data_IF_928026329687
#
_entry.id   IF_928026329687
#
_cell.length_a   1.000
_cell.length_b   1.000
_cell.length_c   1.000
_cell.angle_alpha   90.00
_cell.angle_beta   90.00
_cell.angle_gamma   90.00
#
_symmetry.space_group_name_H-M   'P 1'
#
loop_
_entity.id
_entity.type
_entity.pdbx_description
1 polymer ?
#
# COMPACT_ATOMS: atom_id res chain seq x y z
N UNK A 1 23.30 29.05 3.46
CA UNK A 1 23.76 28.63 1.74
C UNK A 1 22.50 28.00 0.94
N UNK A 2 22.78 28.22 0.38
CA UNK A 2 21.66 27.81 -0.86
C UNK A 2 21.91 26.65 -1.02
N UNK A 3 20.83 25.12 -1.43
CA UNK A 3 21.37 24.29 -1.97
C UNK A 3 21.38 23.92 -3.65
N UNK A 4 22.41 23.08 -3.54
CA UNK A 4 23.38 23.67 -4.90
C UNK A 4 23.70 22.27 -5.73
N UNK A 5 23.04 20.84 -5.15
CA UNK A 5 22.87 19.77 -5.92
C UNK A 5 21.55 18.46 -5.65
N UNK A 6 21.38 18.10 -6.59
CA UNK A 6 20.49 17.06 -6.67
C UNK A 6 20.38 16.09 -5.06
N UNK A 7 19.60 15.32 -5.20
CA UNK A 7 20.01 14.10 -3.81
C UNK A 7 18.79 13.93 -3.03
N UNK A 8 18.83 12.85 -1.91
CA UNK A 8 18.48 12.86 -0.80
C UNK A 8 18.60 13.22 0.54
N UNK A 9 18.30 14.35 0.81
CA UNK A 9 18.58 14.78 2.29
C UNK A 9 17.67 14.33 3.96
N UNK A 10 17.93 14.47 4.81
CA UNK A 10 17.59 14.92 6.26
C UNK A 10 17.73 15.99 6.31
N UNK A 11 16.74 16.36 7.04
CA UNK A 11 16.26 18.06 7.15
C UNK A 11 15.38 18.22 8.07
N UNK A 12 15.69 19.56 8.98
CA UNK A 12 14.72 20.15 9.80
C UNK A 12 14.18 21.48 9.46
N UNK A 13 13.05 21.35 9.49
CA UNK A 13 12.25 22.78 9.56
C UNK A 13 12.80 24.13 10.21
N UNK A 14 13.43 25.36 9.40
CA UNK A 14 13.97 26.53 10.50
C UNK A 14 13.31 27.59 10.73
N UNK A 15 12.18 27.99 9.34
CA UNK A 15 11.59 29.03 9.01
C UNK A 15 10.24 28.10 8.02
N UNK A 16 9.04 28.99 8.55
CA UNK A 16 7.70 28.37 8.02
C UNK A 16 6.83 29.86 7.77
N UNK A 17 5.97 29.91 7.23
CA UNK A 17 4.84 30.79 6.62
C UNK A 17 3.70 30.07 5.76
N UNK A 18 2.36 30.78 6.07
CA UNK A 18 1.33 30.43 5.07
C UNK A 18 1.04 32.11 4.46
N UNK A 19 1.21 31.78 3.02
CA UNK A 19 0.86 32.72 2.27
C UNK A 19 -0.25 32.23 0.62
N UNK A 20 -0.46 33.60 0.06
CA UNK A 20 -0.91 32.86 -1.51
C UNK A 20 0.54 33.74 -2.22
N UNK A 21 0.96 32.85 -2.97
CA UNK A 21 1.60 32.60 -4.00
C UNK A 21 1.27 32.33 -5.60
N UNK A 22 2.08 32.71 -6.41
CA UNK A 22 2.00 32.80 -7.56
C UNK A 22 1.54 33.92 -8.54
N UNK A 23 1.10 33.14 -10.14
CA UNK A 23 -0.15 34.52 -10.35
C UNK A 23 -1.44 34.17 -10.02
N UNK A 24 -1.72 32.99 -9.81
CA UNK A 24 -2.77 32.22 -9.40
C UNK A 24 -3.54 32.68 -8.25
N UNK A 25 -2.12 33.09 -7.41
CA UNK A 25 -2.85 33.60 -5.97
C UNK A 25 -2.89 32.15 -4.69
N UNK A 26 -2.43 31.03 -5.15
CA UNK A 26 -3.03 29.51 -4.54
C UNK A 26 -2.33 30.08 -2.97
N UNK A 27 -3.38 29.09 -1.85
CA UNK A 27 -2.66 29.03 -0.82
C UNK A 27 -1.42 28.09 -0.63
N UNK A 28 -0.40 28.44 -0.37
CA UNK A 28 0.74 27.85 -0.67
C UNK A 28 1.33 27.67 1.03
N UNK A 29 1.94 27.04 1.94
CA UNK A 29 2.66 26.40 2.95
C UNK A 29 3.90 26.66 2.12
N UNK A 30 4.86 27.64 2.72
CA UNK A 30 6.44 28.05 2.98
C UNK A 30 7.20 27.29 3.99
N UNK A 31 7.76 26.51 3.66
CA UNK A 31 8.98 25.78 4.23
C UNK A 31 10.26 25.89 3.93
N UNK A 32 11.19 26.47 5.15
CA UNK A 32 12.64 26.60 4.70
C UNK A 32 13.27 25.82 5.72
N UNK A 33 14.02 24.66 4.96
CA UNK A 33 15.00 23.72 5.54
C UNK A 33 16.22 23.97 6.13
N UNK A 34 16.90 23.35 7.02
CA UNK A 34 17.84 23.48 6.98
C UNK A 34 18.58 21.72 6.73
N UNK A 35 19.76 21.54 5.99
CA UNK A 35 19.98 19.79 5.61
C UNK A 35 21.24 19.65 6.45
N UNK A 36 20.56 18.45 7.14
CA UNK A 36 21.57 18.14 7.65
C UNK A 36 22.35 16.44 8.11
N UNK A 37 22.05 16.05 6.65
CA UNK A 37 22.36 14.57 6.27
C UNK A 37 22.27 14.62 4.92
N UNK A 38 23.19 14.01 3.98
CA UNK A 38 22.47 13.72 2.48
C UNK A 38 22.96 12.18 2.48
N UNK A 39 21.96 11.40 1.92
CA UNK A 39 21.90 9.78 1.18
C UNK A 39 22.70 9.51 0.14
N UNK A 40 24.12 8.98 -0.05
CA UNK A 40 25.33 8.63 -0.88
C UNK A 40 25.90 7.54 -0.30
N UNK A 41 26.21 6.43 -1.50
CA UNK A 41 27.06 5.19 -1.71
C UNK A 41 25.89 4.31 -0.44
N UNK A 42 24.17 4.24 -0.35
CA UNK A 42 23.52 3.56 0.29
C UNK A 42 23.93 3.96 2.29
N UNK A 43 24.05 4.98 2.21
CA UNK A 43 24.17 5.43 3.55
C UNK A 43 24.40 7.08 4.16
N UNK A 44 23.80 7.67 5.34
CA UNK A 44 23.72 8.48 5.51
C UNK A 44 24.47 9.45 5.97
N UNK A 45 25.46 10.64 5.57
CA UNK A 45 26.32 11.46 5.87
C UNK A 45 26.21 12.68 6.23
N UNK A 46 26.69 13.32 7.23
CA UNK A 46 26.73 14.73 8.13
C UNK A 46 27.56 15.52 6.92
N UNK A 47 25.64 16.21 7.02
CA UNK A 47 26.44 17.90 6.16
C UNK A 47 26.77 19.21 6.60
N UNK A 48 25.95 19.26 7.71
CA UNK A 48 25.68 20.55 8.33
C UNK A 48 26.91 21.33 8.62
N UNK A 49 27.86 20.91 8.27
CA UNK A 49 28.79 22.15 8.27
C UNK A 49 28.94 22.55 6.99
N UNK A 50 28.24 22.42 5.83
CA UNK A 50 28.06 22.96 4.63
C UNK A 50 27.21 24.02 4.58
N UNK A 51 26.44 24.34 5.85
CA UNK A 51 25.19 25.09 6.29
C UNK A 51 24.15 25.31 4.75
N UNK A 52 24.17 24.04 4.14
CA UNK A 52 23.16 23.92 3.40
C UNK A 52 20.83 24.16 3.47
N UNK A 53 20.26 25.27 2.63
CA UNK A 53 19.28 25.30 3.00
C UNK A 53 18.64 25.50 1.91
N UNK A 54 17.77 24.93 1.73
CA UNK A 54 16.22 25.03 0.66
C UNK A 54 14.81 25.80 1.11
N UNK A 55 14.06 26.16 0.23
CA UNK A 55 13.09 26.78 0.49
C UNK A 55 12.10 26.07 -0.35
N UNK A 56 10.98 25.39 0.46
CA UNK A 56 9.86 24.72 -0.15
C UNK A 56 8.51 25.05 -0.44
N UNK A 57 8.06 25.04 -1.76
CA UNK A 57 6.61 25.83 -2.12
C UNK A 57 5.52 24.62 -2.07
N UNK A 58 5.04 24.57 -1.05
CA UNK A 58 3.52 23.44 -0.92
C UNK A 58 2.58 23.84 -0.99
N UNK A 59 1.83 23.69 -2.26
CA UNK A 59 0.87 24.67 -2.80
C UNK A 59 -0.12 23.54 -2.51
N UNK A 60 -1.37 23.70 -1.29
CA UNK A 60 -2.56 23.18 -1.28
C UNK A 60 -3.72 23.15 -2.27
N UNK A 61 -3.72 23.83 -2.64
CA UNK A 61 -4.54 23.82 -3.89
C UNK A 61 -4.28 24.23 -5.22
N UNK A 62 -5.04 23.52 -6.11
CA UNK A 62 -4.35 23.09 -7.86
C UNK A 62 -5.19 24.92 -8.39
N UNK A 63 -4.57 25.43 -9.71
CA UNK A 63 -5.24 26.22 -10.34
C UNK A 63 -6.61 25.97 -10.50
N UNK A 64 -7.32 25.22 -10.63
CA UNK A 64 -8.62 24.44 -10.97
C UNK A 64 -9.77 24.83 -9.87
N UNK A 65 -9.01 25.16 -8.10
CA UNK A 65 -9.76 25.31 -7.00
C UNK A 65 -9.84 23.81 -6.14
N UNK A 66 -9.43 22.81 -7.16
CA UNK A 66 -9.04 21.73 -5.79
C UNK A 66 -8.09 21.27 -4.84
N UNK A 67 -8.50 20.36 -4.48
CA UNK A 67 -7.07 20.25 -3.64
C UNK A 67 -6.06 19.31 -4.38
N UNK A 68 -4.73 19.69 -3.68
CA UNK A 68 -3.71 18.99 -3.65
C UNK A 68 -3.50 18.15 -2.75
N UNK A 69 -4.21 16.97 -2.93
CA UNK A 69 -4.28 15.58 -1.82
C UNK A 69 -2.83 15.02 -1.81
N UNK A 70 -1.97 15.35 -2.78
CA UNK A 70 -0.91 14.80 -2.93
C UNK A 70 0.61 15.18 -1.69
N UNK A 71 0.19 16.82 -1.90
CA UNK A 71 0.82 17.78 -0.79
C UNK A 71 0.45 17.44 0.40
N UNK A 72 -0.81 17.73 0.31
CA UNK A 72 -1.72 17.24 1.99
C UNK A 72 -1.17 16.42 2.73
N UNK A 73 -1.64 15.08 1.89
CA UNK A 73 -1.15 14.02 2.70
C UNK A 73 0.29 13.87 2.96
N UNK A 74 1.29 14.24 2.20
CA UNK A 74 2.84 14.50 2.16
C UNK A 74 2.75 15.53 3.62
N UNK A 75 2.45 16.35 3.90
CA UNK A 75 2.62 17.20 4.56
C UNK A 75 2.21 16.60 5.87
N UNK A 76 0.89 16.30 6.28
CA UNK A 76 0.26 15.12 6.75
C UNK A 76 1.24 14.23 7.24
N UNK A 77 1.71 13.27 6.83
CA UNK A 77 2.45 11.92 6.72
C UNK A 77 3.99 12.67 7.10
N UNK A 78 4.58 13.09 6.77
CA UNK A 78 5.79 14.12 7.11
C UNK A 78 5.79 15.20 8.24
N UNK A 79 5.24 15.64 8.76
CA UNK A 79 4.73 16.75 9.70
C UNK A 79 4.11 16.73 10.64
N UNK A 80 3.29 15.67 10.57
CA UNK A 80 2.03 15.60 11.48
C UNK A 80 1.11 16.58 11.08
N UNK A 81 0.78 17.34 10.20
CA UNK A 81 -0.09 18.00 9.94
C UNK A 81 -1.31 17.48 10.17
N UNK A 82 -2.62 18.25 10.71
CA UNK A 82 -4.10 17.34 11.24
C UNK A 82 -4.84 17.63 9.18
N UNK A 83 -4.34 18.64 8.83
CA UNK A 83 -5.22 19.05 7.43
C UNK A 83 -6.34 19.46 7.24
N UNK A 84 -6.33 20.51 8.76
CA UNK A 84 -7.27 20.89 9.21
C UNK A 84 -7.31 22.82 8.45
N UNK A 85 -6.15 23.60 8.88
CA UNK A 85 -5.83 24.68 8.81
C UNK A 85 -4.55 24.78 8.42
N UNK A 86 -4.16 25.43 7.21
CA UNK A 86 -2.79 25.58 6.97
C UNK A 86 -2.15 26.16 7.92
N UNK A 87 -3.06 27.48 8.72
CA UNK A 87 -2.07 28.55 9.45
C UNK A 87 -1.38 27.92 10.88
N UNK A 88 -1.94 26.00 11.08
CA UNK A 88 -1.14 25.41 12.15
C UNK A 88 0.12 25.32 11.38
N UNK A 89 0.91 25.59 10.89
CA UNK A 89 2.34 25.63 10.40
C UNK A 89 3.09 26.70 11.11
N UNK A 90 2.29 27.62 11.18
CA UNK A 90 2.68 29.06 11.79
C UNK A 90 2.39 28.95 13.44
N UNK A 91 1.30 28.51 13.97
CA UNK A 91 1.08 28.48 15.56
C UNK A 91 2.16 27.12 15.88
N UNK A 92 2.52 25.98 15.20
CA UNK A 92 3.07 24.82 15.44
C UNK A 92 4.80 24.99 15.77
N UNK A 93 5.39 24.88 16.94
CA UNK A 93 6.69 24.77 17.36
C UNK A 93 7.58 24.03 17.28
N UNK A 94 7.38 22.86 17.32
CA UNK A 94 8.20 21.65 17.17
C UNK A 94 7.45 20.51 15.89
N UNK A 95 8.51 21.24 14.58
CA UNK A 95 8.05 20.32 13.35
C UNK A 95 8.80 19.15 13.33
N UNK A 96 8.56 18.31 13.02
CA UNK A 96 9.32 16.95 13.39
C UNK A 96 10.45 17.08 11.91
N UNK A 97 11.65 16.02 12.26
CA UNK A 97 12.72 16.41 10.98
C UNK A 97 12.08 15.25 9.86
N UNK A 98 12.60 15.37 8.77
CA UNK A 98 12.00 15.47 7.64
C UNK A 98 12.83 14.66 6.57
N UNK A 99 12.75 13.63 5.54
CA UNK A 99 13.60 13.34 4.15
C UNK A 99 12.74 14.22 3.15
N UNK A 100 14.10 14.64 2.10
CA UNK A 100 13.75 16.06 1.40
C UNK A 100 14.23 14.59 0.06
N UNK A 101 13.84 14.79 -1.10
CA UNK A 101 14.14 14.50 -2.26
C UNK A 101 14.31 16.06 -3.19
N UNK A 102 15.55 16.09 -3.49
CA UNK A 102 15.91 17.66 -4.41
C UNK A 102 16.21 17.34 -5.83
N UNK A 103 15.52 17.92 -6.61
CA UNK A 103 15.70 17.90 -7.73
C UNK A 103 15.87 19.27 -8.76
N UNK A 104 16.49 19.15 -9.91
CA UNK A 104 16.67 20.13 -10.84
C UNK A 104 15.21 20.57 -11.03
N UNK A 105 14.71 21.72 -11.43
CA UNK A 105 13.39 22.21 -12.00
C UNK A 105 13.62 23.34 -13.21
N UNK A 106 13.60 23.29 -14.18
CA UNK A 106 14.07 24.30 -15.35
C UNK A 106 12.27 24.95 -15.35
N UNK A 107 12.21 26.11 -14.91
CA UNK A 107 10.84 27.07 -14.94
C UNK A 107 11.13 28.57 -15.85
N UNK A 108 10.60 28.60 -17.15
CA UNK A 108 11.15 30.00 -17.72
C UNK A 108 12.60 30.16 -18.12
N UNK A 109 13.26 29.23 -18.91
CA UNK A 109 14.70 29.11 -18.65
C UNK A 109 16.02 29.21 -17.42
N UNK A 110 15.22 29.11 -16.18
CA UNK A 110 16.16 29.07 -14.74
C UNK A 110 15.93 27.74 -14.64
N UNK A 111 17.06 27.05 -14.07
CA UNK A 111 17.17 26.25 -13.43
C UNK A 111 16.96 26.46 -11.88
N UNK A 112 16.53 25.92 -11.13
CA UNK A 112 16.46 25.80 -9.45
C UNK A 112 16.22 24.38 -8.72
N UNK A 113 17.06 24.22 -7.81
CA UNK A 113 16.69 23.44 -6.80
C UNK A 113 15.07 23.50 -6.44
N UNK A 114 14.43 22.16 -6.66
CA UNK A 114 13.38 22.41 -5.97
C UNK A 114 13.13 20.92 -5.01
N UNK A 115 12.24 21.17 -3.79
CA UNK A 115 12.09 19.84 -2.88
C UNK A 115 10.74 18.85 -3.74
N UNK A 116 10.91 17.70 -4.42
CA UNK A 116 10.46 17.11 -5.69
C UNK A 116 9.12 16.57 -4.53
N UNK A 117 10.00 15.53 -3.44
CA UNK A 117 9.40 14.73 -2.72
C UNK A 117 9.84 15.32 -0.90
N UNK A 118 8.56 15.28 -0.56
CA UNK A 118 8.75 15.40 1.41
C UNK A 118 8.16 13.75 1.57
N UNK A 119 8.99 13.39 2.92
CA UNK A 119 9.12 12.35 3.29
C UNK A 119 8.93 11.91 5.00
N UNK A 120 8.78 11.34 5.75
CA UNK A 120 8.61 11.05 7.07
C UNK A 120 10.52 10.73 6.97
N UNK A 121 11.14 11.24 8.28
CA UNK A 121 12.67 11.01 8.49
C UNK A 121 12.86 9.92 8.23
N UNK A 122 12.31 8.97 8.87
CA UNK A 122 12.91 7.69 8.66
C UNK A 122 12.36 6.78 7.33
N UNK A 123 11.61 7.63 6.56
CA UNK A 123 11.40 6.71 5.52
C UNK A 123 12.55 6.13 4.20
N UNK A 124 12.34 4.84 4.26
CA UNK A 124 13.26 4.12 3.66
C UNK A 124 13.83 4.75 2.47
N UNK A 125 15.02 5.15 2.22
CA UNK A 125 15.90 5.42 0.76
C UNK A 125 15.32 4.85 -0.18
N UNK A 126 14.04 4.62 -0.77
CA UNK A 126 13.99 3.42 -1.51
C UNK A 126 15.15 4.09 -3.41
N UNK A 127 15.52 3.56 -3.46
CA UNK A 127 16.67 3.42 -4.29
C UNK A 127 16.16 2.77 -5.83
N UNK A 128 15.04 3.40 -6.21
CA UNK A 128 14.79 2.39 -7.50
C UNK A 128 13.13 2.66 -7.23
N UNK A 129 12.53 2.35 -8.53
CA UNK A 129 11.02 1.76 -8.81
C UNK A 129 11.15 0.34 -7.95
N UNK A 130 9.87 0.76 -6.93
CA UNK A 130 9.23 -0.47 -6.08
C UNK A 130 8.92 -1.44 -6.49
N UNK A 131 10.05 -2.88 -6.87
CA UNK A 131 9.52 -4.00 -7.57
C UNK A 131 8.51 -4.55 -6.49
N UNK A 132 7.28 -5.03 -7.17
CA UNK A 132 6.66 -6.19 -6.45
C UNK A 132 7.52 -7.44 -6.10
N UNK A 133 7.35 -7.86 -4.86
CA UNK A 133 8.01 -8.99 -4.37
C UNK A 133 7.63 -10.32 -5.28
N UNK A 134 8.07 -11.67 -5.13
CA UNK A 134 7.87 -12.99 -5.75
C UNK A 134 5.87 -13.01 -5.60
N UNK A 135 5.74 -12.65 -4.71
CA UNK A 135 4.46 -13.49 -3.96
C UNK A 135 3.14 -11.69 -5.54
N UNK A 136 3.76 -10.63 -4.81
CA UNK A 136 2.79 -9.95 -5.50
C UNK A 136 3.30 -10.20 -6.94
N UNK A 137 4.29 -10.05 -7.57
CA UNK A 137 4.51 -10.26 -8.53
C UNK A 137 3.41 -11.28 -9.32
N UNK A 138 3.17 -12.60 -8.82
CA UNK A 138 2.26 -13.72 -9.04
C UNK A 138 0.75 -13.23 -9.12
N UNK A 139 0.26 -12.30 -8.03
CA UNK A 139 -0.76 -11.79 -7.68
C UNK A 139 -1.05 -10.66 -8.65
N UNK A 140 -0.36 -9.92 -9.23
CA UNK A 140 -0.42 -8.84 -10.30
C UNK A 140 -1.00 -9.10 -11.41
N UNK A 141 0.03 -10.38 -12.09
CA UNK A 141 -0.10 -10.68 -13.03
C UNK A 141 -0.80 -12.10 -13.12
N UNK A 142 -1.51 -12.68 -12.02
CA UNK A 142 -3.08 -13.49 -12.14
C UNK A 142 -4.24 -12.36 -12.32
N UNK A 143 -4.03 -11.34 -11.53
CA UNK A 143 -5.00 -10.58 -11.61
C UNK A 143 -5.41 -9.67 -12.73
N UNK A 144 -4.35 -9.08 -13.12
CA UNK A 144 -4.24 -8.16 -14.76
C UNK A 144 -3.71 -9.15 -16.02
N UNK A 145 -2.81 -10.16 -15.77
CA UNK A 145 -2.28 -10.85 -16.57
C UNK A 145 -3.28 -11.58 -18.00
N UNK A 146 -4.68 -11.50 -17.51
CA UNK A 146 -5.61 -12.01 -18.74
C UNK A 146 -6.37 -10.55 -19.15
N UNK A 147 -6.25 -9.79 -18.41
CA UNK A 147 -7.01 -8.45 -19.28
C UNK A 147 -5.87 -7.54 -20.05
N UNK A 148 -4.53 -7.39 -19.65
CA UNK A 148 -3.66 -7.27 -20.76
C UNK A 148 -3.53 -7.84 -22.04
N UNK A 149 -3.39 -9.05 -21.46
CA UNK A 149 -3.54 -10.27 -23.08
C UNK A 149 -4.65 -10.30 -23.84
N UNK A 150 -5.91 -9.86 -23.26
CA UNK A 150 -6.86 -9.40 -24.00
C UNK A 150 -7.01 -8.27 -24.92
N UNK A 151 -6.30 -7.22 -24.48
CA UNK A 151 -6.22 -5.88 -24.90
C UNK A 151 -4.76 -5.50 -25.84
N UNK A 152 -3.99 -6.55 -25.21
CA UNK A 152 -2.67 -6.64 -26.19
C UNK A 152 -3.15 -7.55 -27.66
N UNK A 153 -4.19 -8.59 -27.75
CA UNK A 153 -4.69 -9.06 -28.37
C UNK A 153 -3.67 -10.35 -28.46
N UNK A 154 -3.20 -11.12 -27.59
CA UNK A 154 -2.15 -11.87 -27.48
C UNK A 154 -2.75 -12.99 -27.08
N UNK A 155 -2.62 -14.37 -27.77
CA UNK A 155 -3.33 -15.46 -28.08
C UNK A 155 -2.34 -16.93 -26.85
N UNK A 156 -3.43 -17.07 -26.10
CA UNK A 156 -3.03 -18.12 -24.94
C UNK A 156 -1.83 -18.90 -25.19
N UNK A 157 -1.09 -19.33 -24.71
CA UNK A 157 -0.12 -20.47 -24.51
C UNK A 157 -0.55 -22.00 -24.41
N UNK A 158 -0.19 -22.85 -25.61
CA UNK A 158 -1.12 -24.17 -24.72
C UNK A 158 -0.67 -25.06 -23.37
N UNK A 159 -1.37 -25.75 -23.19
CA UNK A 159 -1.25 -26.39 -21.64
C UNK A 159 -0.40 -27.60 -21.71
N UNK A 160 0.71 -27.03 -20.78
CA UNK A 160 1.67 -28.77 -21.08
C UNK A 160 0.48 -30.24 -20.78
N UNK A 161 0.76 -31.57 -21.55
CA UNK A 161 0.00 -32.84 -21.34
C UNK A 161 0.45 -33.60 -20.49
N UNK A 162 -0.25 -34.08 -19.68
CA UNK A 162 -0.04 -35.48 -18.51
C UNK A 162 0.66 -35.83 -18.57
N UNK A 163 1.88 -36.26 -18.17
CA UNK A 163 2.28 -38.00 -17.66
C UNK A 163 1.35 -38.97 -17.63
N UNK A 164 1.48 -39.78 -18.02
CA UNK A 164 1.16 -40.91 -17.10
C UNK A 164 1.41 -41.92 -15.79
N UNK A 165 0.51 -42.58 -15.46
CA UNK A 165 0.38 -42.92 -13.79
C UNK A 165 1.31 -43.73 -13.51
N UNK A 166 2.08 -43.35 -12.11
CA UNK A 166 2.79 -45.22 -11.52
C UNK A 166 2.26 -46.07 -10.63
N UNK A 167 2.90 -47.33 -10.53
CA UNK A 167 2.31 -48.27 -10.04
C UNK A 167 2.32 -48.30 -8.62
N UNK A 168 1.86 -49.19 -7.40
CA UNK A 168 1.22 -49.11 -6.73
C UNK A 168 2.26 -49.81 -5.49
N UNK A 169 2.64 -49.46 -4.61
CA UNK A 169 3.62 -50.37 -3.23
C UNK A 169 2.67 -50.75 -2.01
N UNK A 170 3.26 -51.69 -1.45
CA UNK A 170 2.55 -52.34 0.30
C UNK A 170 2.56 -51.68 0.75
N UNK A 171 1.97 -52.41 1.94
CA UNK A 171 1.45 -51.87 2.87
C UNK A 171 1.86 -51.48 4.30
N UNK A 172 0.96 -51.08 5.33
CA UNK A 172 1.45 -49.83 6.28
C UNK A 172 1.78 -50.53 8.04
N UNK A 173 2.38 -49.75 8.40
CA UNK A 173 2.33 -49.63 10.08
C UNK A 173 1.43 -48.76 10.47
N UNK A 174 1.08 -48.90 11.75
CA UNK A 174 -0.15 -48.35 12.92
C UNK A 174 0.32 -47.28 13.22
N UNK A 175 -0.79 -45.90 13.05
CA UNK A 175 -0.60 -44.75 12.82
C UNK A 175 -0.78 -43.69 14.30
N UNK A 176 -0.37 -42.83 14.06
CA UNK A 176 0.28 -41.49 15.64
C UNK A 176 -1.61 -41.00 15.49
N UNK A 177 -1.39 -39.94 16.61
CA UNK A 177 -2.89 -39.69 17.12
C UNK A 177 -3.30 -38.70 16.47
N UNK A 178 -4.63 -38.50 16.09
CA UNK A 178 -5.27 -37.53 15.22
C UNK A 178 -5.41 -36.21 15.52
N UNK A 179 -4.47 -35.38 14.83
CA UNK A 179 -4.55 -34.25 14.52
C UNK A 179 -6.23 -33.19 14.40
N UNK A 180 -6.18 -32.84 15.29
CA UNK A 180 -7.29 -31.79 15.22
C UNK A 180 -7.71 -31.01 14.04
N UNK A 181 -8.85 -31.38 12.94
CA UNK A 181 -8.81 -30.63 11.66
C UNK A 181 -9.09 -29.39 11.86
N UNK A 182 -8.30 -28.43 11.11
CA UNK A 182 -8.06 -27.16 11.08
C UNK A 182 -8.13 -26.78 9.36
N UNK A 183 -9.22 -25.97 8.78
CA UNK A 183 -9.35 -25.17 7.58
C UNK A 183 -9.44 -23.91 7.47
N UNK A 184 -9.22 -23.81 6.28
CA UNK A 184 -9.13 -22.04 5.58
C UNK A 184 -10.79 -21.71 5.26
N UNK A 185 -10.56 -20.47 5.32
CA UNK A 185 -11.72 -19.32 4.74
C UNK A 185 -12.26 -19.77 3.31
N UNK A 186 -11.17 -20.16 2.37
CA UNK A 186 -11.54 -20.68 0.98
C UNK A 186 -11.60 -21.64 0.40
N UNK A 187 -11.18 -22.58 1.85
CA UNK A 187 -11.72 -24.05 1.47
C UNK A 187 -12.98 -24.29 1.78
N UNK A 188 -13.52 -23.22 3.15
CA UNK A 188 -15.06 -23.67 3.41
C UNK A 188 -15.57 -22.74 1.80
N UNK A 189 -15.44 -21.81 1.87
CA UNK A 189 -16.09 -21.07 0.30
C UNK A 189 -16.08 -21.93 -0.34
N UNK A 190 -15.20 -22.60 -1.22
CA UNK A 190 -15.23 -23.75 -2.11
C UNK A 190 -15.93 -24.43 -2.24
N UNK A 191 -16.30 -25.49 -0.67
CA UNK A 191 -17.50 -25.79 -0.41
C UNK A 191 -18.81 -25.71 -0.61
N UNK A 192 -19.40 -24.52 0.26
CA UNK A 192 -20.17 -23.62 -0.04
C UNK A 192 -20.53 -23.49 -1.46
N UNK A 193 -19.33 -22.82 -2.25
CA UNK A 193 -19.89 -22.43 -3.80
C UNK A 193 -20.67 -23.91 -5.23
N UNK A 194 -19.49 -25.23 -4.47
CA UNK A 194 -20.13 -26.19 -4.95
C UNK A 194 -21.71 -26.58 -4.55
N UNK A 195 -21.91 -26.40 -3.33
CA UNK A 195 -22.70 -26.70 -2.67
C UNK A 195 -23.83 -25.75 -3.18
N UNK A 196 -23.67 -24.63 -3.62
CA UNK A 196 -25.08 -23.79 -4.59
C UNK A 196 -24.79 -24.16 -5.93
N UNK A 197 -24.12 -24.60 -6.69
CA UNK A 197 -23.86 -25.37 -8.08
C UNK A 197 -25.14 -26.52 -7.97
N UNK A 198 -24.93 -27.29 -6.81
CA UNK A 198 -25.86 -28.44 -7.11
C UNK A 198 -27.13 -28.37 -6.77
N UNK A 199 -27.38 -27.34 -5.47
CA UNK A 199 -28.53 -26.49 -5.54
C UNK A 199 -29.57 -25.57 -6.08
N UNK A 200 -28.91 -25.39 -7.31
CA UNK A 200 -28.76 -24.41 -7.81
C UNK A 200 -29.48 -22.66 -7.54
N UNK A 201 -28.56 -22.71 -6.32
CA UNK A 201 -28.63 -21.67 -5.27
C UNK A 201 -28.10 -20.23 -6.32
N UNK A 202 -29.18 -19.05 -6.04
CA UNK A 202 -28.43 -17.83 -6.62
C UNK A 202 -27.75 -17.17 -5.56
N UNK A 203 -26.70 -16.27 -5.86
CA UNK A 203 -25.96 -15.46 -5.57
C UNK A 203 -26.05 -15.27 -4.11
N UNK A 204 -27.22 -14.43 -3.50
CA UNK A 204 -28.50 -14.07 -2.68
C UNK A 204 -28.48 -15.24 -1.48
N UNK A 205 -28.82 -16.77 -2.02
CA UNK A 205 -29.24 -17.08 -0.97
C UNK A 205 -27.38 -18.17 -0.26
N UNK A 206 -26.49 -18.05 -1.56
CA UNK A 206 -25.29 -18.54 -1.43
C UNK A 206 -24.65 -17.57 -0.13
N UNK A 207 -24.77 -16.52 -0.66
CA UNK A 207 -23.97 -15.44 0.33
C UNK A 207 -24.85 -15.47 2.02
N UNK A 208 -26.21 -15.67 2.11
CA UNK A 208 -27.51 -15.80 3.09
C UNK A 208 -26.78 -16.79 3.79
N UNK A 209 -26.75 -17.92 3.32
CA UNK A 209 -26.25 -19.48 3.86
C UNK A 209 -24.76 -19.29 3.95
N UNK A 210 -24.03 -18.71 3.61
CA UNK A 210 -22.52 -18.72 4.51
C UNK A 210 -22.60 -17.75 5.54
N UNK A 211 -22.78 -16.41 5.59
CA UNK A 211 -23.42 -15.99 6.70
C UNK A 211 -23.95 -16.35 8.03
N UNK A 212 -25.32 -17.20 7.53
CA UNK A 212 -25.73 -18.34 8.58
C UNK A 212 -25.28 -19.34 9.21
N UNK A 213 -24.13 -19.98 8.42
CA UNK A 213 -23.46 -21.01 9.11
C UNK A 213 -22.16 -20.21 9.93
N UNK A 214 -21.36 -19.07 9.27
CA UNK A 214 -21.03 -18.58 10.27
C UNK A 214 -21.05 -18.14 11.50
N UNK A 215 -22.77 -17.68 11.91
CA UNK A 215 -23.38 -17.08 12.80
C UNK A 215 -23.60 -18.66 13.49
N UNK A 216 -24.23 -19.53 13.27
CA UNK A 216 -24.31 -20.65 13.71
C UNK A 216 -23.05 -21.20 14.74
N UNK A 217 -21.94 -21.13 14.07
CA UNK A 217 -20.58 -22.01 14.75
C UNK A 217 -20.06 -20.62 15.50
N UNK A 218 -19.81 -19.37 15.37
CA UNK A 218 -19.21 -18.11 15.65
C UNK A 218 -20.03 -17.25 16.31
N UNK A 219 -21.38 -17.22 16.85
CA UNK A 219 -22.18 -16.62 17.11
C UNK A 219 -22.18 -14.94 16.64
N UNK A 220 -22.27 -14.84 15.34
CA UNK A 220 -21.31 -13.73 14.60
C UNK A 220 -21.39 -13.58 13.49
N UNK A 221 -21.58 -12.42 12.34
CA UNK A 221 -21.46 -13.23 11.07
C UNK A 221 -20.25 -12.54 9.94
N UNK A 222 -19.39 -12.24 10.67
CA UNK A 222 -17.36 -11.76 10.83
C UNK A 222 -16.69 -12.25 10.52
N UNK A 223 -16.56 -12.75 9.35
CA UNK A 223 -15.78 -13.68 8.39
C UNK A 223 -13.95 -13.78 9.11
N UNK A 224 -13.91 -12.66 8.98
CA UNK A 224 -12.13 -12.07 9.28
C UNK A 224 -11.66 -12.81 10.60
N UNK A 225 -13.07 -13.25 11.87
CA UNK A 225 -12.67 -13.31 13.18
C UNK A 225 -12.78 -14.49 13.41
N UNK A 226 -13.08 -15.39 12.42
CA UNK A 226 -13.86 -16.93 12.50
C UNK A 226 -12.09 -17.47 12.66
N UNK A 227 -11.70 -18.79 13.33
CA UNK A 227 -10.36 -19.70 13.67
C UNK A 227 -10.35 -20.61 12.72
N UNK A 228 -9.73 -21.21 12.63
CA UNK A 228 -9.39 -21.93 11.38
C UNK A 228 -9.80 -23.38 12.27
N UNK A 229 -10.14 -23.88 13.26
CA UNK A 229 -11.05 -24.37 14.09
C UNK A 229 -12.58 -24.30 13.84
N UNK A 230 -12.84 -23.46 13.90
CA UNK A 230 -14.04 -22.97 13.57
C UNK A 230 -14.26 -23.06 12.26
N UNK A 231 -13.45 -22.64 11.04
CA UNK A 231 -13.86 -23.14 9.57
C UNK A 231 -13.64 -24.67 9.73
N UNK A 232 -13.19 -25.97 9.99
CA UNK A 232 -13.31 -27.09 9.88
C UNK A 232 -14.75 -27.48 10.27
N UNK A 233 -15.01 -26.75 11.32
CA UNK A 233 -16.65 -27.09 11.80
C UNK A 233 -17.85 -26.53 10.93
N UNK A 234 -17.68 -25.36 10.09
CA UNK A 234 -18.65 -24.67 9.71
C UNK A 234 -18.48 -25.77 8.34
N UNK A 235 -17.24 -25.85 7.84
CA UNK A 235 -17.10 -26.94 6.48
C UNK A 235 -18.00 -28.44 7.01
N UNK A 236 -17.91 -28.90 7.82
CA UNK A 236 -18.62 -30.21 8.38
C UNK A 236 -20.20 -30.12 8.01
N UNK A 237 -20.63 -28.93 8.22
CA UNK A 237 -22.15 -28.56 8.31
C UNK A 237 -22.54 -28.24 6.55
N UNK A 238 -21.56 -28.38 5.82
CA UNK A 238 -22.36 -28.16 4.61
C UNK A 238 -23.24 -29.13 3.67
N UNK A 239 -22.35 -30.48 4.06
CA UNK A 239 -23.63 -31.68 3.73
C UNK A 239 -24.71 -31.43 4.04
N UNK A 240 -24.90 -30.99 5.44
CA UNK A 240 -26.19 -31.60 6.32
C UNK A 240 -26.77 -30.02 6.18
N UNK A 241 -26.96 -28.90 4.86
CA UNK A 241 -27.47 -27.73 5.19
C UNK A 241 -29.12 -27.64 4.98
N UNK A 242 -30.12 -27.60 5.53
CA UNK A 242 -31.01 -27.28 5.27
C UNK A 242 -31.74 -26.22 6.12
N UNK A 243 -31.83 -25.00 6.07
CA UNK A 243 -32.00 -24.06 7.10
C UNK A 243 -32.51 -23.04 5.71
#
# INVERSE_FOLDING_TARGET
MLANREGRFRARVTDRGVNSTGPNRLCTVILRFALTEEYRDGEWHDITAEDLEVVAYFYIEKRDGTLNEFIIDALKEALGWPGIDPFWFEDEQDLPPVQLTLEWDEYEGKKRIRVRYLNPHDAEPSTGVSHADADERRALSARLGHKLRAYSGGTPAPAPKPAGAPAPPPKRGPAPPQAKKTATMDEAWALFAEWAKKVEADEGRLHDEWFAAIKAVCGHEDAERVTPEQWAEIQARVPDCPF
#
